data_IF_660414710393
#
_entry.id   IF_660414710393
#
_cell.length_a   1.000
_cell.length_b   1.000
_cell.length_c   1.000
_cell.angle_alpha   90.00
_cell.angle_beta   90.00
_cell.angle_gamma   90.00
#
_symmetry.space_group_name_H-M   'P 1'
#
loop_
_entity.id
_entity.type
_entity.pdbx_description
1 polymer ?
#
# COMPACT_ATOMS: atom_id res chain seq x y z
N UNK A 1 14.50 -2.68 2.49
CA UNK A 1 14.05 -2.43 4.12
C UNK A 1 13.86 -3.42 5.18
N UNK A 2 14.03 -3.45 6.45
CA UNK A 2 13.84 -4.74 7.16
C UNK A 2 12.10 -4.54 7.90
N UNK A 3 11.29 -5.56 7.77
CA UNK A 3 10.20 -5.56 8.48
C UNK A 3 11.02 -6.40 9.57
N UNK A 4 10.14 -6.47 10.92
CA UNK A 4 10.18 -7.38 11.70
C UNK A 4 9.41 -8.17 11.90
N UNK A 5 8.67 -8.70 11.27
CA UNK A 5 7.67 -9.43 11.14
C UNK A 5 7.95 -10.58 9.42
N UNK A 6 8.15 -10.35 8.43
CA UNK A 6 8.85 -10.70 7.10
C UNK A 6 9.88 -10.61 6.70
N UNK A 7 11.04 -9.78 7.25
CA UNK A 7 12.41 -9.87 6.93
C UNK A 7 12.56 -8.89 5.98
N UNK A 8 13.61 -9.23 5.09
CA UNK A 8 13.68 -7.98 4.02
C UNK A 8 12.44 -7.91 3.33
N UNK A 9 12.15 -6.07 3.19
CA UNK A 9 11.22 -6.30 1.72
C UNK A 9 11.52 -4.71 1.20
N UNK A 10 11.56 -5.86 -0.12
CA UNK A 10 11.91 -4.48 -1.12
C UNK A 10 11.41 -3.88 -2.38
N UNK A 11 11.38 -3.01 -2.71
CA UNK A 11 10.53 -2.00 -3.17
C UNK A 11 11.26 -1.62 -4.44
N UNK A 12 10.31 -1.75 -5.85
CA UNK A 12 10.89 -1.45 -7.16
C UNK A 12 9.88 -0.05 -7.81
N UNK A 13 10.29 0.74 -8.73
CA UNK A 13 9.38 1.37 -8.81
C UNK A 13 10.23 1.57 -10.31
N UNK A 14 9.87 1.59 -11.64
CA UNK A 14 9.90 1.33 -12.61
C UNK A 14 9.82 2.55 -13.20
N UNK A 15 9.86 2.92 -14.72
CA UNK A 15 9.84 3.90 -15.45
C UNK A 15 8.55 4.28 -15.82
N UNK A 16 7.57 3.29 -15.73
CA UNK A 16 6.26 3.66 -16.35
C UNK A 16 5.03 3.56 -15.25
N UNK A 17 5.33 4.17 -13.84
CA UNK A 17 4.28 4.12 -13.37
C UNK A 17 4.32 2.92 -12.35
N UNK A 18 4.88 1.96 -12.73
CA UNK A 18 4.96 0.72 -12.38
C UNK A 18 5.75 0.65 -10.82
N UNK A 19 4.85 -0.04 -9.83
CA UNK A 19 4.96 -0.23 -8.37
C UNK A 19 4.95 -1.68 -7.68
N UNK A 20 6.54 -2.34 -7.52
CA UNK A 20 6.12 -3.86 -7.04
C UNK A 20 7.07 -3.68 -5.55
N UNK A 21 6.22 -4.37 -5.22
CA UNK A 21 7.03 -4.94 -3.88
C UNK A 21 7.43 -6.07 -3.71
N UNK A 22 8.58 -6.82 -3.29
CA UNK A 22 8.59 -8.51 -3.08
C UNK A 22 9.64 -8.87 -1.70
N UNK A 23 9.88 -9.65 -0.79
CA UNK A 23 10.39 -9.85 0.16
C UNK A 23 10.77 -11.28 0.17
N UNK A 24 11.38 -11.40 1.15
CA UNK A 24 11.72 -13.09 1.88
C UNK A 24 10.25 -13.87 2.24
N UNK A 25 9.50 -13.03 2.67
CA UNK A 25 8.22 -13.71 3.76
C UNK A 25 7.12 -13.04 3.02
N UNK A 26 6.73 -12.45 1.71
CA UNK A 26 5.57 -11.60 1.57
C UNK A 26 5.45 -12.06 0.44
N UNK A 27 4.55 -12.73 -0.62
CA UNK A 27 4.58 -12.26 -1.78
C UNK A 27 4.86 -11.32 -2.55
N UNK A 28 4.86 -11.48 -3.60
CA UNK A 28 5.36 -10.34 -4.63
C UNK A 28 3.66 -9.37 -5.08
N UNK A 29 3.78 -8.25 -5.00
CA UNK A 29 2.12 -7.23 -4.86
C UNK A 29 3.13 -6.27 -5.82
N UNK A 30 2.30 -5.79 -7.05
CA UNK A 30 2.64 -4.86 -7.96
C UNK A 30 1.11 -4.12 -8.50
N UNK A 31 1.25 -2.83 -8.83
CA UNK A 31 0.30 -2.27 -9.23
C UNK A 31 1.29 -1.15 -10.55
N UNK A 32 0.22 -1.32 -11.81
CA UNK A 32 0.75 -0.32 -12.73
C UNK A 32 -0.37 0.65 -12.74
N UNK A 33 0.09 2.13 -12.27
CA UNK A 33 -0.18 3.06 -12.26
C UNK A 33 -0.82 3.83 -14.01
N UNK A 34 -2.27 3.76 -14.43
CA UNK A 34 -2.30 4.55 -16.01
C UNK A 34 -2.25 5.94 -15.53
N UNK A 35 -1.98 6.15 -16.74
CA UNK A 35 -1.58 8.19 -16.65
C UNK A 35 -2.94 8.41 -17.22
N UNK A 36 -3.74 7.64 -17.41
CA UNK A 36 -5.46 8.20 -18.07
C UNK A 36 -5.88 8.91 -16.99
N UNK A 37 -7.04 9.51 -17.29
CA UNK A 37 -7.97 10.58 -16.35
C UNK A 37 -8.89 10.07 -15.62
N UNK A 38 -8.78 8.19 -15.62
CA UNK A 38 -10.10 7.68 -14.82
C UNK A 38 -9.21 6.40 -13.54
N UNK A 39 -7.77 7.51 -12.82
CA UNK A 39 -7.14 6.82 -11.86
C UNK A 39 -7.87 6.43 -11.03
N UNK A 40 -9.23 6.77 -10.66
CA UNK A 40 -10.32 5.84 -9.80
C UNK A 40 -10.27 4.28 -9.73
N UNK A 41 -10.11 3.76 -10.79
CA UNK A 41 -10.46 2.10 -11.24
C UNK A 41 -8.56 1.42 -11.23
N UNK A 42 -7.65 1.13 -10.30
CA UNK A 42 -6.41 0.20 -10.97
C UNK A 42 -6.59 -0.92 -10.11
N UNK A 43 -5.74 -1.52 -10.80
CA UNK A 43 -5.62 -3.55 -10.24
C UNK A 43 -4.08 -3.58 -9.44
N UNK A 44 -3.91 -4.04 -8.37
CA UNK A 44 -3.60 -5.13 -7.92
C UNK A 44 -2.96 -5.96 -8.15
N UNK A 45 -1.59 -6.86 -8.43
CA UNK A 45 -1.41 -8.07 -8.40
C UNK A 45 -0.77 -8.56 -6.83
N UNK A 46 -1.19 -9.66 -6.50
CA UNK A 46 -0.63 -10.54 -5.52
C UNK A 46 -0.23 -11.85 -5.81
N UNK A 47 0.93 -12.19 -6.52
CA UNK A 47 1.77 -13.26 -6.77
C UNK A 47 0.41 -13.73 -7.16
N UNK A 48 0.27 -13.00 -9.19
CA UNK A 48 -0.29 -13.12 -10.38
C UNK A 48 -2.13 -13.15 -10.02
N UNK A 49 -2.84 -13.08 -8.42
CA UNK A 49 -4.08 -13.12 -8.33
C UNK A 49 -4.01 -11.33 -8.12
N UNK A 50 -5.88 -11.28 -9.09
CA UNK A 50 -5.63 -9.73 -9.30
C UNK A 50 -6.72 -9.20 -8.10
N UNK A 51 -6.51 -8.20 -7.95
CA UNK A 51 -7.36 -7.10 -7.24
C UNK A 51 -7.62 -5.95 -7.78
N UNK A 52 -9.32 -5.39 -7.90
CA UNK A 52 -9.90 -4.13 -8.01
C UNK A 52 -9.46 -3.18 -7.02
N UNK A 53 -8.87 -2.61 -7.39
CA UNK A 53 -8.91 -0.94 -6.76
C UNK A 53 -9.65 0.66 -6.78
N UNK A 54 -10.63 0.07 -5.73
CA UNK A 54 -11.61 1.66 -6.00
C UNK A 54 -10.88 2.76 -4.85
N UNK A 55 -10.16 3.93 -6.03
CA UNK A 55 -9.52 5.03 -5.26
C UNK A 55 -10.98 6.29 -5.42
N UNK A 56 -11.27 6.03 -3.84
CA UNK A 56 -12.47 7.40 -3.83
C UNK A 56 -11.69 8.20 -2.78
N UNK A 57 -12.13 9.57 -3.75
CA UNK A 57 -11.22 11.22 -3.32
C UNK A 57 -12.23 11.43 -2.10
N UNK A 58 -11.77 11.66 -0.66
CA UNK A 58 -12.73 11.96 0.33
C UNK A 58 -13.26 13.48 -0.16
N UNK A 59 -14.23 14.00 0.78
CA UNK A 59 -14.48 14.99 0.61
C UNK A 59 -13.85 16.14 1.37
N UNK A 60 -13.17 17.40 0.46
CA UNK A 60 -12.30 18.14 0.63
C UNK A 60 -10.80 18.28 1.92
N UNK A 61 -11.19 17.52 3.10
CA UNK A 61 -10.01 17.76 4.00
C UNK A 61 -9.74 15.85 4.58
N UNK A 62 -10.65 15.11 3.87
CA UNK A 62 -10.21 13.55 4.58
C UNK A 62 -9.37 13.16 2.99
N UNK A 63 -8.66 12.58 3.31
CA UNK A 63 -7.25 11.95 2.74
C UNK A 63 -7.79 10.35 1.47
N UNK A 64 -7.49 10.22 0.92
CA UNK A 64 -8.12 9.12 -0.04
C UNK A 64 -8.30 8.05 0.86
N UNK A 65 -9.67 7.07 0.29
CA UNK A 65 -9.71 5.86 0.71
C UNK A 65 -9.47 4.69 -0.20
N UNK A 66 -8.86 3.75 -0.21
CA UNK A 66 -8.45 2.61 -1.48
C UNK A 66 -9.34 1.70 -1.28
N UNK A 67 -10.45 1.03 -1.64
CA UNK A 67 -11.22 0.04 -1.28
C UNK A 67 -10.81 -1.10 -2.15
N UNK A 68 -10.01 -2.12 -1.89
CA UNK A 68 -9.77 -3.28 -2.50
C UNK A 68 -10.48 -4.36 -2.64
N UNK A 69 -10.89 -5.16 -3.54
CA UNK A 69 -11.79 -6.05 -3.38
C UNK A 69 -10.93 -7.37 -4.34
N UNK A 70 -11.25 -8.37 -3.99
CA UNK A 70 -10.26 -9.61 -4.96
C UNK A 70 -11.03 -10.82 -4.73
N UNK A 71 -10.71 -12.57 -4.91
CA UNK A 71 -10.63 -13.54 -4.12
C UNK A 71 -10.76 -14.03 -3.23
N UNK A 72 -9.82 -13.75 -2.60
CA UNK A 72 -9.67 -13.58 -1.45
C UNK A 72 -10.40 -12.83 -0.08
N UNK A 73 -10.71 -12.01 -0.47
CA UNK A 73 -11.96 -10.95 0.52
C UNK A 73 -11.64 -9.49 -0.19
N UNK A 74 -11.95 -8.65 0.99
CA UNK A 74 -11.92 -7.17 1.08
C UNK A 74 -11.30 -6.27 2.16
N UNK A 75 -10.83 -5.45 1.44
CA UNK A 75 -9.90 -4.74 2.30
C UNK A 75 -9.68 -3.19 2.26
N UNK A 76 -9.65 -1.94 3.36
CA UNK A 76 -10.09 -0.79 3.31
C UNK A 76 -8.38 0.09 3.73
N UNK A 77 -7.84 0.90 2.81
CA UNK A 77 -6.68 1.43 2.80
C UNK A 77 -7.18 2.45 3.27
N UNK A 78 -6.94 3.14 5.01
CA UNK A 78 -7.84 4.72 4.56
C UNK A 78 -6.63 5.43 6.15
N UNK A 79 -6.95 6.57 6.34
CA UNK A 79 -6.38 7.71 6.87
C UNK A 79 -6.65 7.00 8.43
N UNK A 80 -5.50 6.63 8.88
CA UNK A 80 -5.80 6.52 10.81
C UNK A 80 -5.22 7.85 11.59
N UNK A 81 -4.43 8.07 11.32
CA UNK A 81 -3.31 9.62 11.78
C UNK A 81 -3.50 10.72 11.08
N UNK A 82 -3.15 12.18 11.02
CA UNK A 82 -2.15 12.74 9.98
C UNK A 82 -0.88 12.49 9.19
N UNK A 83 -0.15 11.49 9.84
CA UNK A 83 1.04 10.82 9.59
C UNK A 83 0.53 9.26 8.96
N UNK A 84 -0.30 8.68 8.70
CA UNK A 84 -0.71 7.33 8.99
C UNK A 84 -1.78 7.07 8.18
N UNK A 85 -1.67 5.67 7.82
CA UNK A 85 -2.76 4.93 7.42
C UNK A 85 -3.27 3.70 7.89
N UNK A 86 -4.15 2.91 7.86
CA UNK A 86 -4.62 1.74 8.09
C UNK A 86 -4.72 0.92 6.74
N UNK A 87 -4.65 -0.42 7.18
CA UNK A 87 -5.43 -1.55 6.31
C UNK A 87 -5.88 -2.39 7.09
N UNK A 88 -7.38 -2.63 6.51
CA UNK A 88 -8.33 -2.96 7.30
C UNK A 88 -8.83 -4.02 6.41
N UNK A 89 -9.58 -5.20 7.61
CA UNK A 89 -9.94 -6.22 6.71
C UNK A 89 -11.79 -5.80 6.73
N UNK A 90 -12.11 -6.29 5.48
CA UNK A 90 -13.73 -6.09 5.39
C UNK A 90 -14.13 -4.69 4.71
N UNK A 91 -15.39 -4.61 5.15
CA UNK A 91 -16.40 -3.39 4.53
C UNK A 91 -16.66 -2.49 5.53
N UNK A 92 -16.82 -1.18 5.02
CA UNK A 92 -17.47 -0.31 5.79
C UNK A 92 -18.55 -0.72 7.05
N UNK A 93 -18.91 -2.01 7.85
CA UNK A 93 -19.92 -2.43 8.79
C UNK A 93 -19.10 -2.86 10.30
N UNK A 94 -19.75 -3.52 10.78
CA UNK A 94 -19.45 -3.21 12.19
C UNK A 94 -18.28 -4.61 12.58
N UNK A 95 -17.74 -5.01 11.47
CA UNK A 95 -16.64 -6.48 11.33
C UNK A 95 -15.64 -5.90 10.66
N UNK A 96 -15.11 -4.81 10.94
CA UNK A 96 -14.20 -4.50 10.25
C UNK A 96 -12.41 -4.31 11.41
N UNK A 97 -12.02 -5.06 11.05
CA UNK A 97 -10.72 -5.41 11.57
C UNK A 97 -9.74 -4.79 10.99
N UNK A 98 -8.65 -3.91 11.95
CA UNK A 98 -7.39 -3.67 11.67
C UNK A 98 -6.34 -4.25 11.26
N UNK A 99 -5.76 -4.44 10.41
CA UNK A 99 -4.38 -4.95 10.46
C UNK A 99 -3.18 -4.59 10.52
N UNK A 100 -2.92 -3.82 10.12
CA UNK A 100 -1.89 -2.89 10.29
C UNK A 100 -1.89 -1.39 10.00
N UNK A 101 -0.79 -1.01 10.59
CA UNK A 101 -0.71 0.70 10.44
C UNK A 101 0.35 1.41 9.82
N UNK A 102 0.57 1.65 8.50
CA UNK A 102 1.48 1.81 7.72
C UNK A 102 1.65 3.71 7.68
N UNK A 103 3.19 3.85 7.70
CA UNK A 103 3.84 4.79 7.54
C UNK A 103 4.55 5.42 6.29
N UNK A 104 4.08 5.75 5.58
CA UNK A 104 5.50 6.23 4.14
C UNK A 104 5.94 7.82 4.19
N UNK A 105 7.41 7.82 4.67
CA UNK A 105 8.08 8.65 4.94
C UNK A 105 9.46 8.67 3.21
N UNK A 106 9.37 10.24 2.67
CA UNK A 106 10.18 10.39 1.85
C UNK A 106 10.30 8.82 0.54
N UNK A 107 11.96 8.26 1.01
CA UNK A 107 11.65 6.73 0.42
C UNK A 107 11.87 5.38 1.12
N UNK A 108 11.12 5.59 2.63
CA UNK A 108 10.85 4.25 3.10
C UNK A 108 9.22 4.18 3.61
N UNK A 109 8.73 2.69 4.20
CA UNK A 109 7.33 2.61 4.49
C UNK A 109 7.45 1.72 5.16
N UNK A 110 7.41 2.34 6.79
CA UNK A 110 7.44 1.63 8.38
C UNK A 110 5.83 1.03 8.19
N UNK A 111 5.51 -0.02 8.50
CA UNK A 111 4.88 -0.61 9.05
C UNK A 111 4.31 -1.05 10.41
N UNK A 112 3.51 -1.43 11.26
CA UNK A 112 2.92 -1.86 12.46
C UNK A 112 1.96 -2.81 12.10
N UNK A 113 1.89 -3.88 12.48
CA UNK A 113 1.47 -5.53 12.23
C UNK A 113 0.17 -5.40 13.55
N UNK A 114 -1.03 -6.26 13.28
CA UNK A 114 -1.48 -6.59 14.30
C UNK A 114 -0.66 -7.69 14.76
N UNK A 115 -1.02 -8.38 15.90
CA UNK A 115 -0.37 -9.46 16.69
C UNK A 115 -1.68 -10.24 17.68
N UNK A 116 -2.56 -9.33 17.22
CA UNK A 116 -4.06 -10.33 18.13
C UNK A 116 -4.29 -11.74 17.19
N UNK A 117 -4.49 -12.46 17.44
CA UNK A 117 -5.34 -13.42 16.50
C UNK A 117 -6.21 -12.80 15.06
N UNK A 118 -7.15 -12.12 15.70
CA UNK A 118 -7.86 -11.44 14.76
C UNK A 118 -7.30 -10.76 13.92
N UNK A 119 -6.28 -9.90 14.28
CA UNK A 119 -5.75 -8.45 14.05
C UNK A 119 -4.30 -8.98 13.11
N UNK A 120 -4.34 -10.44 13.21
CA UNK A 120 -2.83 -11.10 13.20
C UNK A 120 -2.66 -10.79 11.02
N UNK A 121 -2.19 -10.20 10.59
CA UNK A 121 -1.44 -9.97 9.39
C UNK A 121 -1.19 -11.29 8.72
N UNK A 122 -1.87 -11.37 7.55
CA UNK A 122 -1.00 -12.16 6.13
C UNK A 122 -0.33 -11.75 5.63
N UNK A 123 1.04 -12.66 5.14
CA UNK A 123 2.16 -12.24 4.10
C UNK A 123 1.16 -11.62 3.13
N UNK A 124 0.04 -11.89 2.40
CA UNK A 124 -0.90 -10.83 1.34
C UNK A 124 -0.77 -9.52 1.80
N UNK A 125 -1.76 -10.02 2.91
CA UNK A 125 -1.85 -8.09 3.26
C UNK A 125 -0.85 -7.22 3.52
N UNK A 126 0.76 -7.72 4.16
CA UNK A 126 1.89 -7.16 4.05
C UNK A 126 2.26 -6.52 3.03
N UNK A 127 2.53 -7.72 2.95
CA UNK A 127 2.72 -7.15 0.84
C UNK A 127 1.77 -5.87 0.42
N UNK A 128 0.40 -6.05 0.45
CA UNK A 128 -0.97 -5.31 -0.04
C UNK A 128 -0.62 -3.92 0.85
N UNK A 129 -0.29 -3.83 1.64
CA UNK A 129 -0.01 -2.41 2.55
C UNK A 129 0.90 -2.13 2.08
N UNK A 130 2.31 -2.73 2.39
CA UNK A 130 3.38 -1.87 2.07
C UNK A 130 3.43 -1.40 0.01
N UNK A 131 2.50 -1.89 -0.84
CA UNK A 131 2.35 -1.35 -1.86
C UNK A 131 1.87 -0.41 -1.78
N UNK A 132 0.30 -0.40 -1.06
CA UNK A 132 -0.35 0.84 -1.06
C UNK A 132 0.47 1.97 -0.63
N UNK A 133 1.02 2.12 0.66
CA UNK A 133 1.60 3.13 1.35
C UNK A 133 2.87 3.88 -0.01
N UNK A 134 3.73 2.65 -0.64
CA UNK A 134 4.56 3.23 -1.47
C UNK A 134 3.80 3.96 -2.94
N UNK A 135 2.35 3.35 -3.38
CA UNK A 135 2.14 4.10 -4.30
C UNK A 135 1.42 5.12 -4.36
N UNK A 136 0.67 4.97 -2.96
CA UNK A 136 -0.31 6.19 -2.55
C UNK A 136 0.17 7.38 -1.59
N UNK A 137 1.34 6.93 -0.86
CA UNK A 137 1.66 7.81 0.64
C UNK A 137 1.00 7.27 1.77
N UNK A 138 0.96 8.44 2.44
CA UNK A 138 0.28 8.25 3.79
C UNK A 138 0.26 9.33 4.47
N UNK A 139 -1.23 9.97 5.45
CA UNK A 139 -0.86 10.60 5.86
C UNK A 139 -1.92 11.57 5.29
N UNK A 140 -2.39 13.09 6.08
CA UNK A 140 -2.98 14.17 5.55
C UNK A 140 -2.33 14.91 4.18
N UNK A 141 -1.14 14.41 3.46
CA UNK A 141 -1.20 14.67 2.11
C UNK A 141 -1.26 13.20 1.79
N UNK A 142 -2.30 12.41 1.42
CA UNK A 142 -2.26 11.87 0.12
C UNK A 142 -2.52 12.90 -0.99
N UNK A 143 -1.80 14.11 -1.33
CA UNK A 143 -1.24 14.38 -1.98
C UNK A 143 -0.71 13.07 -3.18
N UNK A 144 -0.73 13.08 -4.72
CA UNK A 144 -0.59 12.71 -5.30
C UNK A 144 1.40 12.74 -5.47
N UNK A 145 1.70 12.52 -3.99
CA UNK A 145 3.13 12.03 -4.02
C UNK A 145 4.27 10.96 -4.01
N UNK A 146 3.28 10.58 -5.66
CA UNK A 146 4.52 9.79 -6.54
C UNK A 146 4.36 10.26 -8.00
N UNK A 147 3.95 11.47 -7.98
CA UNK A 147 4.53 12.37 -9.39
C UNK A 147 5.07 13.47 -8.74
N UNK A 148 6.44 12.99 -9.04
CA UNK A 148 7.42 14.01 -9.13
C UNK A 148 8.63 13.96 -7.70
N UNK A 149 9.95 13.59 -7.94
CA UNK A 149 10.87 13.82 -7.90
C UNK A 149 11.84 12.26 -7.03
N UNK A 150 12.74 11.91 -8.16
CA UNK A 150 13.58 11.86 -8.70
C UNK A 150 14.81 11.32 -8.26
N UNK A 151 15.47 10.46 -9.43
CA UNK A 151 16.64 10.03 -9.25
C UNK A 151 17.24 9.73 -8.39
N UNK A 152 17.40 8.24 -7.67
CA UNK A 152 18.65 7.15 -7.22
C UNK A 152 19.21 6.97 -8.12
N UNK A 153 20.45 7.63 -9.15
CA UNK A 153 21.67 6.99 -9.71
C UNK A 153 21.93 5.98 -8.32
N UNK A 154 21.98 4.99 -8.62
CA UNK A 154 22.80 3.65 -8.26
C UNK A 154 24.33 3.96 -8.99
N UNK A 155 25.04 4.82 -8.38
CA UNK A 155 26.27 4.95 -8.70
C UNK A 155 26.65 3.94 -7.51
N UNK A 156 27.42 2.73 -7.87
CA UNK A 156 28.47 2.48 -6.76
C UNK A 156 30.06 2.15 -7.24
N UNK A 157 30.80 3.00 -6.95
CA UNK A 157 32.14 3.67 -6.37
C UNK A 157 32.57 3.60 -5.34
N UNK A 158 33.60 1.96 -5.49
CA UNK A 158 34.64 1.59 -4.56
C UNK A 158 35.07 -0.01 -4.05
#
# INVERSE_FOLDING_TARGET
MVDSHHGLVLLDRGDGGRVVVSGESIPTASINLSVDDDASRNNLTLDEVRYELLVSKGSWRRAHRIEISGPTGRWIFAPATRRSHCLVRGHRSAESTEVGKLVAEQSRVTALWGSDSDSKSSPGECAMGYLLAATYGTGKPLTLMAIFQGTVNVLVPG
#
